data_IF_724899064437
#
_entry.id   IF_724899064437
#
_cell.length_a   1.000
_cell.length_b   1.000
_cell.length_c   1.000
_cell.angle_alpha   90.00
_cell.angle_beta   90.00
_cell.angle_gamma   90.00
#
_symmetry.space_group_name_H-M   'P 1'
#
loop_
_entity.id
_entity.type
_entity.pdbx_description
1 polymer ?
#
# COMPACT_ATOMS: atom_id res chain seq x y z
N UNK A 1 -52.85 2.12 34.65
CA UNK A 1 -54.32 2.34 34.83
C UNK A 1 -54.63 3.47 33.84
N UNK A 2 -55.25 3.14 32.86
CA UNK A 2 -56.51 3.38 31.68
C UNK A 2 -56.55 5.08 31.48
N UNK A 3 -56.84 5.00 30.33
CA UNK A 3 -57.39 6.03 29.01
C UNK A 3 -56.81 7.12 29.75
N UNK A 4 -57.22 8.09 28.27
CA UNK A 4 -57.93 8.47 26.75
C UNK A 4 -58.07 9.71 26.55
N UNK A 5 -57.48 10.21 24.98
CA UNK A 5 -58.40 10.91 24.50
C UNK A 5 -57.88 10.89 23.15
N UNK A 6 -58.44 10.69 22.33
CA UNK A 6 -58.88 10.90 20.44
C UNK A 6 -59.09 11.97 20.24
N UNK A 7 -59.10 13.04 19.77
CA UNK A 7 -59.79 14.07 18.65
C UNK A 7 -59.11 14.70 17.50
N UNK A 8 -58.76 14.33 16.42
CA UNK A 8 -59.97 14.73 15.28
C UNK A 8 -59.65 16.27 14.51
N UNK A 9 -58.82 16.34 13.54
CA UNK A 9 -58.91 16.85 12.91
C UNK A 9 -59.08 16.80 11.69
N UNK A 10 -59.58 17.78 10.29
CA UNK A 10 -60.22 16.67 8.90
C UNK A 10 -59.46 16.55 8.00
N UNK A 11 -59.91 16.19 7.14
CA UNK A 11 -60.38 15.62 5.72
C UNK A 11 -59.88 17.10 5.00
N UNK A 12 -59.07 17.30 3.86
CA UNK A 12 -59.12 18.08 2.91
C UNK A 12 -57.47 18.71 2.36
N UNK A 13 -57.05 17.70 1.64
CA UNK A 13 -56.91 18.14 0.20
C UNK A 13 -56.10 17.21 -0.59
N UNK A 14 -57.09 16.48 -1.77
CA UNK A 14 -56.34 15.61 -2.45
C UNK A 14 -55.61 16.63 -3.73
N UNK A 15 -54.48 16.26 -3.83
CA UNK A 15 -54.07 16.98 -4.95
C UNK A 15 -52.90 15.66 -5.18
N UNK A 16 -53.01 14.63 -5.94
CA UNK A 16 -53.03 14.48 -7.40
C UNK A 16 -52.01 15.27 -8.04
N UNK A 17 -50.48 14.43 -8.15
CA UNK A 17 -49.75 14.43 -9.16
C UNK A 17 -48.56 13.04 -9.08
N UNK A 18 -49.38 11.98 -9.41
CA UNK A 18 -48.36 10.81 -10.28
C UNK A 18 -47.62 10.84 -11.10
N UNK A 19 -46.48 11.05 -10.90
CA UNK A 19 -45.48 11.42 -12.34
C UNK A 19 -44.06 10.31 -11.62
N UNK A 20 -43.75 9.17 -12.26
CA UNK A 20 -42.51 8.48 -12.47
C UNK A 20 -41.53 8.60 -11.22
N UNK A 21 -41.14 7.16 -10.28
CA UNK A 21 -40.44 6.12 -10.53
C UNK A 21 -39.86 6.69 -12.14
N UNK A 22 -38.65 7.03 -11.92
CA UNK A 22 -37.50 6.45 -12.03
C UNK A 22 -35.84 6.80 -12.11
N UNK A 23 -34.75 6.83 -12.32
CA UNK A 23 -33.48 7.09 -12.46
C UNK A 23 -33.23 8.61 -11.46
N UNK A 24 -31.57 8.68 -10.60
CA UNK A 24 -30.92 8.14 -10.60
C UNK A 24 -29.97 7.13 -9.94
N UNK A 25 -30.41 5.45 -8.99
CA UNK A 25 -29.13 5.90 -8.09
C UNK A 25 -27.29 5.89 -8.73
N UNK A 26 -27.27 6.78 -8.43
CA UNK A 26 -25.49 7.67 -8.85
C UNK A 26 -24.62 6.45 -8.29
N UNK A 27 -23.99 5.87 -9.31
CA UNK A 27 -22.56 4.99 -8.91
C UNK A 27 -22.54 5.39 -7.99
N UNK A 28 -22.28 4.66 -7.00
CA UNK A 28 -21.06 4.86 -5.62
C UNK A 28 -19.71 4.13 -7.64
N UNK A 29 -18.48 5.29 -7.17
CA UNK A 29 -17.29 4.18 -7.68
C UNK A 29 -17.04 3.19 -7.22
N UNK A 30 -16.93 1.93 -8.10
CA UNK A 30 -16.25 0.94 -7.55
C UNK A 30 -15.15 1.30 -6.88
N UNK A 31 -14.51 0.54 -5.52
CA UNK A 31 -13.31 0.92 -5.66
C UNK A 31 -12.71 -0.08 -6.59
N UNK A 32 -11.63 0.36 -7.35
CA UNK A 32 -11.00 -0.10 -8.28
C UNK A 32 -10.30 -0.32 -7.82
N UNK A 33 -10.19 -2.43 -7.92
CA UNK A 33 -9.44 -3.37 -7.31
C UNK A 33 -7.66 -2.51 -8.04
N UNK A 34 -7.17 -2.47 -6.89
CA UNK A 34 -5.66 -2.24 -7.04
C UNK A 34 -4.87 -3.10 -8.07
N UNK A 35 -4.40 -2.51 -9.58
CA UNK A 35 -3.89 -3.89 -10.44
C UNK A 35 -2.70 -4.71 -9.79
N UNK A 36 -3.04 -6.35 -9.95
CA UNK A 36 -2.40 -7.21 -9.41
C UNK A 36 -0.68 -6.98 -9.73
N UNK A 37 0.15 -6.03 -8.61
CA UNK A 37 1.36 -5.61 -8.87
C UNK A 37 2.62 -6.66 -9.47
N UNK A 38 2.28 -8.02 -9.58
CA UNK A 38 2.84 -9.10 -10.02
C UNK A 38 3.55 -9.14 -11.34
N UNK A 39 4.88 -9.05 -11.62
CA UNK A 39 5.46 -9.36 -13.23
C UNK A 39 5.03 -8.04 -13.98
N UNK A 40 3.99 -8.89 -15.21
CA UNK A 40 3.77 -7.97 -16.14
C UNK A 40 3.15 -6.72 -15.90
N UNK A 41 1.69 -6.86 -15.32
CA UNK A 41 1.27 -5.78 -14.35
C UNK A 41 1.69 -4.84 -14.06
N UNK A 42 2.35 -5.20 -13.26
CA UNK A 42 3.42 -4.12 -12.70
C UNK A 42 4.25 -2.90 -13.82
N UNK A 43 4.89 -3.84 -15.10
CA UNK A 43 5.22 -3.25 -16.16
C UNK A 43 4.18 -2.83 -17.14
N UNK A 44 3.27 -3.33 -17.15
CA UNK A 44 2.36 -2.24 -17.60
C UNK A 44 1.89 -0.83 -16.95
N UNK A 45 2.07 -0.53 -15.70
CA UNK A 45 1.87 0.82 -15.27
C UNK A 45 2.88 1.81 -15.39
N UNK A 46 2.46 2.88 -15.72
CA UNK A 46 3.14 4.49 -15.75
C UNK A 46 3.39 4.30 -14.40
N UNK A 47 4.06 5.99 -14.30
CA UNK A 47 4.33 6.43 -13.12
C UNK A 47 3.91 6.86 -11.62
N UNK A 48 2.39 7.28 -12.35
CA UNK A 48 1.54 7.19 -11.58
C UNK A 48 0.88 6.34 -11.27
N UNK A 49 1.00 5.02 -11.95
CA UNK A 49 -0.19 3.82 -10.90
C UNK A 49 0.79 3.18 -10.21
N UNK A 50 2.40 2.69 -11.27
CA UNK A 50 3.69 2.69 -9.68
C UNK A 50 3.63 3.39 -8.36
N UNK A 51 3.47 4.69 -8.45
CA UNK A 51 3.47 5.83 -7.24
C UNK A 51 2.24 5.40 -6.65
N UNK A 52 0.98 5.01 -6.92
CA UNK A 52 -0.31 4.85 -6.41
C UNK A 52 -0.01 3.28 -5.56
N UNK A 53 0.51 2.51 -6.61
CA UNK A 53 0.24 0.95 -5.74
C UNK A 53 1.54 1.12 -4.86
N UNK A 54 2.74 2.04 -4.97
CA UNK A 54 3.61 1.77 -4.18
C UNK A 54 2.95 2.53 -2.54
N UNK A 55 2.34 3.01 -2.56
CA UNK A 55 1.74 3.80 -1.72
C UNK A 55 0.38 3.36 -1.10
N UNK A 56 -0.23 3.26 -1.56
CA UNK A 56 -1.56 2.13 -1.01
C UNK A 56 -1.14 0.97 -0.33
N UNK A 57 -0.30 -0.32 -1.40
CA UNK A 57 -0.45 -1.39 -1.29
C UNK A 57 1.10 -1.86 -0.08
N UNK A 58 2.01 -1.29 -0.39
CA UNK A 58 3.47 -1.53 -0.06
C UNK A 58 3.74 -0.48 0.98
N UNK A 59 3.48 0.23 0.90
CA UNK A 59 4.41 1.48 2.35
C UNK A 59 3.58 1.13 3.42
N UNK A 60 1.71 0.68 3.50
CA UNK A 60 1.84 0.31 4.90
C UNK A 60 2.10 -1.19 5.65
N UNK A 61 2.06 -2.00 4.80
CA UNK A 61 2.65 -3.50 5.13
C UNK A 61 3.82 -3.10 5.70
N UNK A 62 4.82 -2.30 5.02
CA UNK A 62 6.54 -2.05 5.15
C UNK A 62 6.57 -1.58 6.74
N UNK A 63 5.82 0.05 6.33
CA UNK A 63 5.92 0.73 7.83
C UNK A 63 5.94 -0.32 8.77
N UNK A 64 4.85 -1.13 8.91
CA UNK A 64 4.54 -2.22 9.96
C UNK A 64 5.90 -3.22 10.28
N UNK A 65 6.04 -3.38 9.42
CA UNK A 65 6.86 -4.68 9.66
C UNK A 65 8.75 -3.60 9.98
N UNK A 66 9.47 -2.68 9.30
CA UNK A 66 10.24 -2.13 9.56
C UNK A 66 9.70 -0.96 11.44
N UNK A 67 8.93 -0.51 11.85
CA UNK A 67 8.24 -0.25 12.81
C UNK A 67 8.43 -1.32 14.27
N UNK A 68 8.07 -2.52 13.85
CA UNK A 68 8.23 -3.38 14.30
C UNK A 68 9.37 -3.91 14.94
N UNK A 69 10.35 -3.89 14.00
CA UNK A 69 11.67 -4.47 14.06
C UNK A 69 12.63 -3.31 15.20
N UNK A 70 12.14 -1.83 14.49
CA UNK A 70 13.14 -0.76 15.34
C UNK A 70 12.22 0.34 15.20
N UNK A 71 11.09 0.85 16.65
CA UNK A 71 10.19 1.51 16.44
C UNK A 71 10.92 3.31 16.62
N UNK A 72 12.18 3.16 17.22
CA UNK A 72 12.82 4.11 17.19
C UNK A 72 13.27 5.02 15.67
N UNK A 73 14.21 3.65 15.60
CA UNK A 73 15.21 4.05 14.31
C UNK A 73 14.43 3.88 13.11
N UNK A 74 13.12 4.18 12.89
CA UNK A 74 11.96 3.52 11.83
C UNK A 74 10.73 4.59 12.48
N UNK A 75 10.98 5.63 13.42
CA UNK A 75 10.17 6.11 13.82
C UNK A 75 9.64 7.83 12.34
N UNK A 76 10.33 8.03 11.58
CA UNK A 76 10.34 8.58 10.42
C UNK A 76 10.60 7.29 8.90
N UNK A 77 9.70 6.76 9.16
CA UNK A 77 9.73 5.78 7.54
C UNK A 77 9.20 6.05 6.59
N UNK A 78 9.41 6.51 5.56
CA UNK A 78 9.10 6.95 4.28
C UNK A 78 9.62 6.11 3.27
N UNK A 79 8.83 7.00 2.03
CA UNK A 79 9.63 6.75 0.58
C UNK A 79 11.03 6.52 0.95
N UNK A 80 11.89 7.65 1.37
CA UNK A 80 13.26 7.46 1.22
C UNK A 80 14.16 6.33 2.07
N UNK A 81 13.23 6.10 2.99
CA UNK A 81 13.80 4.41 3.59
C UNK A 81 14.14 3.59 3.05
N UNK A 82 13.36 3.49 2.16
CA UNK A 82 13.86 2.53 1.19
C UNK A 82 14.63 3.24 -0.42
N UNK A 83 14.14 4.20 -1.11
CA UNK A 83 14.59 4.93 -2.38
C UNK A 83 15.87 5.97 -2.09
N UNK A 84 15.86 6.62 -0.85
CA UNK A 84 17.22 7.27 -0.54
C UNK A 84 16.75 8.93 -0.41
N UNK A 85 17.40 10.01 -0.23
CA UNK A 85 16.89 11.19 0.05
C UNK A 85 16.48 11.84 -1.23
N UNK A 86 17.56 11.12 -2.23
CA UNK A 86 17.27 11.65 -3.62
C UNK A 86 16.20 11.17 -4.49
N UNK A 87 15.45 9.91 -3.69
CA UNK A 87 14.83 9.15 -4.43
C UNK A 87 13.53 10.31 -5.37
N UNK A 88 13.12 11.30 -4.55
CA UNK A 88 12.13 11.95 -5.75
C UNK A 88 12.76 12.54 -6.76
N UNK A 89 13.70 12.97 -6.69
CA UNK A 89 14.22 13.24 -7.74
C UNK A 89 14.60 12.20 -9.00
N UNK A 90 14.87 11.24 -8.49
CA UNK A 90 15.62 9.92 -9.36
C UNK A 90 14.41 8.99 -9.51
N UNK A 91 12.91 9.56 -9.27
CA UNK A 91 11.54 9.17 -9.89
C UNK A 91 11.84 7.53 -9.33
N UNK A 92 12.63 7.69 -7.82
CA UNK A 92 12.09 6.48 -6.63
C UNK A 92 12.63 5.42 -7.75
N UNK A 93 13.69 4.98 -8.80
CA UNK A 93 13.89 3.82 -8.80
C UNK A 93 15.38 3.06 -8.20
N UNK A 94 15.66 2.01 -7.89
CA UNK A 94 16.71 1.32 -6.97
C UNK A 94 17.31 0.47 -8.19
N UNK A 95 19.12 0.08 -7.33
CA UNK A 95 19.37 0.85 -6.38
C UNK A 95 19.97 2.16 -6.04
N UNK A 96 19.20 2.89 -5.14
CA UNK A 96 19.83 4.10 -4.95
C UNK A 96 19.39 4.32 -3.06
N UNK A 97 21.07 5.26 -2.82
CA UNK A 97 20.66 5.42 -1.37
C UNK A 97 20.68 4.77 -0.17
N UNK A 98 20.22 3.11 -0.51
CA UNK A 98 20.60 2.52 0.54
C UNK A 98 22.15 2.05 0.60
N UNK A 99 22.53 1.23 1.73
CA UNK A 99 23.45 0.86 2.28
C UNK A 99 24.32 -0.08 1.20
N UNK A 100 25.50 -0.10 0.45
CA UNK A 100 25.57 -1.22 -0.21
C UNK A 100 26.10 -2.45 0.62
N UNK A 101 26.27 -3.66 0.11
CA UNK A 101 25.82 -5.29 0.58
C UNK A 101 27.42 -5.14 0.14
N UNK A 102 28.48 -6.16 0.68
CA UNK A 102 29.26 -6.65 0.45
C UNK A 102 28.66 -8.59 0.10
N UNK A 103 29.70 -9.03 -0.60
CA UNK A 103 28.92 -10.87 -0.93
C UNK A 103 29.55 -11.48 0.08
N UNK A 104 28.89 -11.94 0.59
CA UNK A 104 29.58 -13.34 2.02
C UNK A 104 28.22 -13.12 3.17
N UNK A 105 28.99 -13.45 4.82
CA UNK A 105 28.94 -13.48 5.65
C UNK A 105 29.01 -12.19 6.25
N UNK A 106 27.89 -11.79 7.00
CA UNK A 106 27.69 -10.45 7.84
C UNK A 106 27.67 -11.07 9.12
N UNK A 107 28.13 -10.19 10.14
CA UNK A 107 28.48 -10.28 11.48
C UNK A 107 27.77 -8.87 12.88
N UNK A 108 28.02 -8.99 13.83
CA UNK A 108 27.02 -8.16 14.91
C UNK A 108 25.80 -7.74 14.42
N UNK A 109 25.86 -6.54 14.23
CA UNK A 109 24.60 -5.57 14.10
C UNK A 109 23.77 -5.92 13.01
N UNK A 110 24.86 -5.78 12.05
CA UNK A 110 24.88 -6.05 10.26
C UNK A 110 24.07 -7.51 10.14
N UNK A 111 24.28 -8.62 10.50
CA UNK A 111 24.04 -10.17 10.51
C UNK A 111 22.31 -9.79 10.95
N UNK A 112 21.58 -9.18 12.41
CA UNK A 112 20.38 -8.88 12.81
C UNK A 112 19.78 -8.11 11.94
N UNK A 113 19.87 -7.14 10.98
CA UNK A 113 19.80 -6.70 9.86
C UNK A 113 19.26 -7.31 8.20
N UNK A 114 20.20 -7.97 8.47
CA UNK A 114 20.24 -8.71 6.76
C UNK A 114 19.17 -9.89 7.36
N UNK A 115 19.36 -10.56 8.67
CA UNK A 115 18.34 -11.46 9.27
C UNK A 115 16.67 -11.06 9.06
N UNK A 116 16.61 -9.49 9.32
CA UNK A 116 15.16 -9.48 9.62
C UNK A 116 15.19 -8.90 7.85
N UNK A 117 15.93 -8.55 7.15
CA UNK A 117 15.80 -8.13 5.93
C UNK A 117 15.07 -9.80 5.19
N UNK A 118 16.07 -10.73 4.97
CA UNK A 118 15.64 -11.76 4.32
C UNK A 118 14.24 -12.61 5.12
N UNK A 119 13.96 -12.19 6.28
CA UNK A 119 12.69 -13.35 7.63
C UNK A 119 11.68 -12.26 7.14
N UNK A 120 11.40 -11.82 6.82
CA UNK A 120 10.45 -10.53 7.19
C UNK A 120 10.62 -9.38 5.71
N UNK A 121 11.21 -8.75 5.41
CA UNK A 121 11.04 -7.57 3.92
C UNK A 121 10.73 -8.42 3.04
N UNK A 122 12.17 -9.58 2.73
CA UNK A 122 12.34 -9.95 1.03
C UNK A 122 10.67 -10.92 1.38
N UNK A 123 10.19 -11.66 2.05
CA UNK A 123 9.24 -12.42 1.88
C UNK A 123 8.22 -11.31 1.47
N UNK A 124 7.31 -10.54 2.44
CA UNK A 124 6.22 -9.37 1.84
C UNK A 124 6.83 -9.00 0.83
N UNK A 125 7.94 -8.66 0.57
CA UNK A 125 7.97 -8.27 -0.56
C UNK A 125 8.20 -9.07 -2.61
N UNK A 126 8.03 -10.10 -1.85
CA UNK A 126 7.85 -11.43 -2.60
C UNK A 126 5.88 -11.62 -2.85
N UNK A 127 5.46 -11.96 -1.91
CA UNK A 127 3.81 -11.32 -1.67
C UNK A 127 3.20 -10.25 -2.41
N UNK A 128 3.85 -9.19 -2.43
CA UNK A 128 3.20 -8.14 -2.46
C UNK A 128 3.36 -8.23 -4.06
N UNK A 129 4.99 -7.93 -4.53
CA UNK A 129 5.30 -7.97 -5.86
C UNK A 129 5.95 -8.96 -7.23
N UNK A 130 5.93 -10.38 -6.54
CA UNK A 130 6.32 -11.56 -7.00
C UNK A 130 7.89 -11.69 -6.88
N UNK A 131 8.27 -13.04 -7.42
CA UNK A 131 9.31 -13.69 -7.01
C UNK A 131 10.23 -13.45 -7.55
N UNK A 132 10.22 -12.08 -8.43
CA UNK A 132 11.84 -11.28 -8.89
C UNK A 132 12.19 -10.31 -7.41
N UNK A 133 11.68 -10.49 -6.45
CA UNK A 133 12.54 -9.90 -5.07
C UNK A 133 12.39 -10.89 -4.28
N UNK A 134 12.53 -12.22 -4.23
CA UNK A 134 12.93 -12.95 -3.81
C UNK A 134 14.62 -13.57 -3.73
N UNK A 135 15.13 -14.03 -3.10
CA UNK A 135 16.49 -14.06 -2.61
C UNK A 135 17.00 -14.97 -4.06
N UNK A 136 17.98 -14.32 -4.92
CA UNK A 136 18.33 -15.18 -6.01
C UNK A 136 17.50 -14.56 -7.49
N UNK A 137 16.67 -13.74 -7.12
CA UNK A 137 15.86 -13.17 -8.02
C UNK A 137 16.23 -11.97 -8.70
N UNK A 138 16.18 -11.49 -9.89
CA UNK A 138 16.56 -10.29 -10.64
C UNK A 138 16.74 -9.00 -9.22
N UNK A 139 15.24 -8.90 -8.34
CA UNK A 139 15.45 -7.62 -7.61
C UNK A 139 15.72 -7.88 -6.20
N UNK A 140 16.64 -9.28 -5.96
CA UNK A 140 17.03 -9.72 -4.93
C UNK A 140 17.63 -8.57 -4.25
N UNK A 141 18.38 -9.46 -2.85
CA UNK A 141 19.11 -8.32 -2.22
C UNK A 141 19.79 -6.83 -3.14
N UNK A 142 20.81 -7.23 -3.78
CA UNK A 142 21.29 -6.36 -4.47
C UNK A 142 20.36 -6.07 -5.82
N UNK A 143 18.93 -5.92 -6.12
CA UNK A 143 18.27 -5.28 -6.66
C UNK A 143 18.01 -3.57 -6.11
N UNK A 144 17.61 -3.98 -4.68
CA UNK A 144 17.48 -2.92 -3.67
C UNK A 144 18.31 -2.27 -3.50
N UNK A 145 19.87 -2.80 -2.46
CA UNK A 145 21.40 -1.85 -2.50
C UNK A 145 22.45 -2.69 -3.56
N UNK A 146 23.29 -1.33 -3.51
CA UNK A 146 24.17 -1.60 -4.32
C UNK A 146 25.04 -2.95 -3.94
N UNK A 147 26.02 -3.37 -5.09
CA UNK A 147 27.03 -4.12 -4.14
C UNK A 147 28.45 -3.19 -4.07
N UNK A 148 29.32 -3.61 -3.18
CA UNK A 148 30.45 -2.75 -2.38
C UNK A 148 31.23 -4.01 -3.24
#
# INVERSE_FOLDING_TARGET
MFSSKRSSHPLGYVFLCLSLLLFSFSLLPACGDAPDPKGEAWKALDYDGKLTFMGSELYGPMQKLFQAHDAEKYKSFSCETCHGADGASKKYVMPNGLHPLTKGSYDGEEQAEVTFMREKVVPKMVELMGNDFAEGGAKGCFGCHASK
#
